data_IF_464744663778
#
_entry.id   IF_464744663778
#
_cell.length_a   1.000
_cell.length_b   1.000
_cell.length_c   1.000
_cell.angle_alpha   90.00
_cell.angle_beta   90.00
_cell.angle_gamma   90.00
#
_symmetry.space_group_name_H-M   'P 1'
#
loop_
_entity.id
_entity.type
_entity.pdbx_description
1 polymer ?
#
# COMPACT_ATOMS: atom_id res chain seq x y z
N UNK A 1 30.18 -20.42 -35.23
CA UNK A 1 30.97 -19.17 -33.83
C UNK A 1 30.48 -18.53 -33.14
N UNK A 2 29.60 -17.57 -34.26
CA UNK A 2 29.49 -16.14 -33.57
C UNK A 2 27.76 -16.26 -33.02
N UNK A 3 27.30 -17.58 -32.66
CA UNK A 3 26.00 -17.79 -32.04
C UNK A 3 26.18 -17.71 -30.40
N UNK A 4 27.20 -17.85 -30.09
CA UNK A 4 27.44 -17.90 -28.46
C UNK A 4 28.19 -16.42 -28.09
N UNK A 5 28.69 -16.03 -28.57
CA UNK A 5 29.08 -14.57 -28.21
C UNK A 5 27.69 -13.52 -27.94
N UNK A 6 27.00 -13.54 -28.62
CA UNK A 6 25.93 -12.88 -29.31
C UNK A 6 25.07 -12.71 -27.44
N UNK A 7 24.84 -13.76 -27.27
CA UNK A 7 23.75 -14.62 -26.41
C UNK A 7 24.42 -13.96 -25.23
N UNK A 8 25.75 -14.37 -24.92
CA UNK A 8 26.80 -13.88 -23.62
C UNK A 8 26.52 -12.35 -23.32
N UNK A 9 26.62 -11.88 -24.63
CA UNK A 9 26.54 -10.17 -24.32
C UNK A 9 25.28 -9.83 -23.68
N UNK A 10 24.28 -10.59 -24.36
CA UNK A 10 22.57 -10.43 -23.68
C UNK A 10 22.65 -10.71 -22.40
N UNK A 11 23.15 -11.71 -22.24
CA UNK A 11 23.15 -12.47 -20.65
C UNK A 11 24.00 -11.33 -19.54
N UNK A 12 24.88 -10.80 -20.22
CA UNK A 12 25.51 -9.56 -19.15
C UNK A 12 25.00 -8.53 -19.29
N UNK A 13 24.48 -8.06 -20.02
CA UNK A 13 23.46 -6.84 -19.84
C UNK A 13 22.33 -6.82 -19.29
N UNK A 14 21.50 -8.30 -19.18
CA UNK A 14 20.67 -8.48 -18.68
C UNK A 14 20.38 -8.48 -17.01
N UNK A 15 22.06 -9.58 -16.65
CA UNK A 15 22.18 -9.53 -15.49
C UNK A 15 22.79 -8.25 -14.34
N UNK A 16 23.78 -7.42 -15.34
CA UNK A 16 23.47 -5.51 -15.33
C UNK A 16 22.27 -4.64 -15.09
N UNK A 17 21.71 -5.06 -15.65
CA UNK A 17 19.75 -4.80 -15.29
C UNK A 17 19.35 -4.80 -14.52
N UNK A 18 19.10 -5.98 -14.15
CA UNK A 18 18.56 -6.96 -12.79
C UNK A 18 18.91 -6.43 -11.81
N UNK A 19 20.74 -6.04 -11.56
CA UNK A 19 21.04 -5.94 -10.28
C UNK A 19 20.61 -4.32 -10.10
N UNK A 20 20.77 -3.24 -11.41
CA UNK A 20 20.23 -2.00 -10.83
C UNK A 20 18.47 -2.17 -10.66
N UNK A 21 17.83 -2.71 -11.02
CA UNK A 21 16.44 -2.82 -10.89
C UNK A 21 16.38 -3.04 -9.02
N UNK A 22 17.20 -4.39 -8.99
CA UNK A 22 16.90 -4.81 -7.35
C UNK A 22 17.33 -3.80 -6.51
N UNK A 23 18.83 -3.05 -6.85
CA UNK A 23 18.73 -1.93 -5.83
C UNK A 23 18.02 -0.65 -5.67
N UNK A 24 17.01 -0.60 -7.31
CA UNK A 24 16.27 0.22 -7.16
C UNK A 24 14.93 -0.22 -6.26
N UNK A 25 14.39 -1.32 -6.73
CA UNK A 25 13.76 -1.90 -5.43
C UNK A 25 13.55 -1.51 -3.93
N UNK A 26 15.01 -1.86 -3.66
CA UNK A 26 15.58 -1.23 -1.95
C UNK A 26 15.37 -0.48 -1.45
N UNK A 27 15.84 0.75 -2.86
CA UNK A 27 15.12 1.92 -1.70
C UNK A 27 14.17 2.75 -2.17
N UNK A 28 13.23 2.25 -2.93
CA UNK A 28 11.93 2.29 -2.76
C UNK A 28 11.09 2.19 -1.84
N UNK A 29 11.86 0.97 -1.22
CA UNK A 29 11.01 0.03 -0.08
C UNK A 29 11.04 1.02 1.10
N UNK A 30 12.97 1.20 1.36
CA UNK A 30 13.13 2.31 2.04
C UNK A 30 12.38 3.67 2.46
N UNK A 31 12.34 4.38 1.30
CA UNK A 31 11.54 5.54 1.25
C UNK A 31 9.61 5.15 1.61
N UNK A 32 9.54 4.10 0.95
CA UNK A 32 7.59 3.87 1.32
C UNK A 32 7.80 4.06 2.73
N UNK A 33 8.74 2.52 3.47
CA UNK A 33 8.82 2.83 4.83
C UNK A 33 8.98 4.09 5.57
N UNK A 34 9.42 4.82 5.31
CA UNK A 34 9.96 6.11 5.52
C UNK A 34 8.74 6.98 5.73
N UNK A 35 7.87 7.29 4.45
CA UNK A 35 7.23 7.78 4.31
C UNK A 35 5.64 7.32 4.74
N UNK A 36 5.64 6.12 5.64
CA UNK A 36 4.54 5.47 6.32
C UNK A 36 4.95 5.23 7.93
N UNK A 37 5.87 5.97 8.11
CA UNK A 37 6.16 6.78 9.40
C UNK A 37 6.35 8.25 9.52
N UNK A 38 6.44 8.68 8.84
CA UNK A 38 6.09 10.50 8.60
C UNK A 38 4.27 10.27 8.62
N UNK A 39 3.73 9.89 8.19
CA UNK A 39 1.93 9.80 8.19
C UNK A 39 1.70 9.21 9.43
N UNK A 40 2.53 7.91 9.87
CA UNK A 40 1.67 7.77 11.18
C UNK A 40 2.12 8.94 12.44
N UNK A 41 3.06 9.60 12.14
CA UNK A 41 3.64 10.68 12.91
C UNK A 41 2.44 11.70 13.13
N UNK A 42 2.67 11.97 12.19
CA UNK A 42 1.59 13.00 11.82
C UNK A 42 0.31 13.09 11.89
N UNK A 43 -0.64 11.31 12.36
CA UNK A 43 -1.83 11.47 12.53
C UNK A 43 -1.45 11.23 13.85
N UNK A 44 -0.44 10.95 14.81
CA UNK A 44 -0.42 11.08 16.25
C UNK A 44 -0.13 12.37 17.14
N UNK A 45 0.35 13.35 15.89
CA UNK A 45 0.43 14.48 16.54
C UNK A 45 -0.53 15.50 16.59
N UNK A 46 -1.63 15.17 15.51
CA UNK A 46 -2.59 15.94 15.33
C UNK A 46 -3.85 15.53 16.52
N UNK A 47 -3.37 16.26 17.89
CA UNK A 47 -4.54 16.14 18.72
C UNK A 47 -3.87 15.71 20.49
N UNK A 48 -3.69 16.38 20.62
CA UNK A 48 -2.84 16.30 22.33
C UNK A 48 -4.21 17.00 23.10
N UNK A 49 -5.67 16.35 22.77
CA UNK A 49 -6.82 16.65 23.42
C UNK A 49 -7.67 15.37 23.62
N UNK A 50 -7.39 15.47 24.88
CA UNK A 50 -8.28 14.16 25.83
C UNK A 50 -8.41 13.06 24.88
N UNK A 51 -7.63 11.77 25.91
CA UNK A 51 -7.52 10.49 25.55
C UNK A 51 -8.84 9.99 24.87
N UNK A 52 -9.68 9.76 23.64
CA UNK A 52 -10.61 9.89 22.92
C UNK A 52 -10.58 8.21 23.69
N UNK A 53 -11.36 7.72 24.23
CA UNK A 53 -12.23 6.60 24.50
C UNK A 53 -12.22 5.60 23.39
N UNK A 54 -11.26 4.83 23.53
CA UNK A 54 -10.96 3.71 22.96
C UNK A 54 -12.65 2.55 22.01
N UNK A 55 -12.90 2.85 20.86
CA UNK A 55 -13.92 2.29 20.83
C UNK A 55 -14.14 0.65 20.99
N UNK A 56 -15.24 -0.02 21.36
CA UNK A 56 -14.83 -1.30 21.86
C UNK A 56 -15.90 -2.04 20.86
N UNK A 57 -15.05 -2.63 20.07
CA UNK A 57 -15.79 -3.67 18.92
C UNK A 57 -16.92 -4.78 19.66
N UNK A 58 -16.56 -5.40 21.11
CA UNK A 58 -16.96 -6.39 21.39
C UNK A 58 -18.24 -6.24 21.91
N UNK A 59 -18.36 -4.99 22.21
CA UNK A 59 -19.99 -4.14 23.05
C UNK A 59 -20.79 -4.06 21.54
N UNK A 60 -20.65 -4.42 20.66
CA UNK A 60 -21.58 -4.25 19.27
C UNK A 60 -21.46 -5.35 18.19
N UNK A 61 -22.83 -5.89 18.06
CA UNK A 61 -23.21 -7.49 17.26
C UNK A 61 -22.48 -7.02 16.11
N UNK A 62 -21.33 -8.04 15.49
CA UNK A 62 -20.97 -8.69 14.11
C UNK A 62 -21.47 -8.80 13.35
N UNK A 63 -21.45 -8.99 11.89
CA UNK A 63 -22.53 -9.09 11.12
C UNK A 63 -22.14 -9.07 9.44
N UNK A 64 -21.66 -10.24 9.19
CA UNK A 64 -21.38 -10.78 7.27
C UNK A 64 -22.20 -9.56 6.54
N UNK A 65 -21.60 -8.46 5.71
CA UNK A 65 -22.56 -7.98 4.78
C UNK A 65 -21.63 -8.08 3.55
N UNK A 66 -22.22 -7.97 2.16
CA UNK A 66 -21.82 -7.98 0.86
C UNK A 66 -22.18 -6.70 0.29
N UNK A 67 -21.64 -5.61 0.01
CA UNK A 67 -21.36 -4.17 -0.70
C UNK A 67 -21.24 -4.62 -2.29
N UNK A 68 -22.29 -3.96 -2.43
CA UNK A 68 -22.03 -3.24 -4.13
C UNK A 68 -21.86 -1.83 -4.72
N UNK A 69 -20.22 -2.18 -5.20
CA UNK A 69 -20.17 -0.35 -4.88
C UNK A 69 -20.28 -0.30 -6.48
N UNK A 70 -19.77 1.31 -6.76
CA UNK A 70 -19.76 1.79 -8.13
C UNK A 70 -18.74 3.51 -7.90
N UNK A 71 -17.89 3.03 -8.50
CA UNK A 71 -16.91 4.30 -8.16
C UNK A 71 -15.67 4.64 -9.34
N UNK A 72 -15.12 5.82 -9.58
CA UNK A 72 -14.99 6.50 -10.81
C UNK A 72 -13.19 6.30 -10.31
N UNK A 73 -12.78 5.36 -12.03
CA UNK A 73 -11.52 4.60 -11.54
C UNK A 73 -10.10 6.05 -12.44
N UNK A 74 -10.34 6.68 -13.12
CA UNK A 74 -9.90 7.64 -13.24
C UNK A 74 -8.76 8.14 -13.09
N UNK A 75 -8.79 8.34 -11.21
CA UNK A 75 -8.16 9.01 -10.02
C UNK A 75 -6.97 7.70 -9.47
N UNK A 76 -7.40 7.10 -9.59
CA UNK A 76 -7.32 5.25 -9.01
C UNK A 76 -6.01 4.50 -9.62
N UNK A 77 -5.65 3.58 -9.21
CA UNK A 77 -4.79 2.63 -9.31
C UNK A 77 -6.08 1.21 -9.77
N UNK A 78 -6.81 1.26 -10.09
CA UNK A 78 -7.57 0.30 -9.69
C UNK A 78 -8.22 0.01 -8.54
N UNK A 79 -9.40 -1.08 -8.66
CA UNK A 79 -9.36 -1.79 -7.28
C UNK A 79 -9.03 -2.26 -6.02
N UNK A 80 -8.33 -3.40 -6.23
CA UNK A 80 -7.46 -3.72 -5.28
C UNK A 80 -6.12 -3.03 -4.63
N UNK A 81 -6.18 -3.01 -3.39
CA UNK A 81 -4.97 -3.27 -2.56
C UNK A 81 -4.03 -3.32 -3.22
N UNK A 82 -2.81 -2.69 -3.11
CA UNK A 82 -1.25 -3.36 -3.63
C UNK A 82 -0.16 -2.56 -2.71
N UNK A 83 0.51 -3.27 -2.57
CA UNK A 83 1.44 -3.32 -1.90
C UNK A 83 2.65 -1.59 -2.01
N UNK A 84 2.62 -1.36 -3.04
CA UNK A 84 3.33 -0.44 -3.70
C UNK A 84 2.57 1.07 -3.87
N UNK A 85 1.40 0.82 -3.57
CA UNK A 85 0.02 1.88 -3.38
C UNK A 85 -0.85 1.95 -2.67
N UNK A 86 -1.01 2.92 -1.92
CA UNK A 86 -2.21 3.55 -1.26
C UNK A 86 -3.47 4.42 -2.30
N UNK A 87 -2.96 4.61 -3.24
CA UNK A 87 -4.48 5.22 -4.17
C UNK A 87 -5.08 4.10 -5.00
N UNK A 88 -5.77 3.12 -4.23
CA UNK A 88 -6.60 2.08 -4.73
C UNK A 88 -7.87 2.42 -4.07
N UNK A 89 -9.09 1.77 -4.37
CA UNK A 89 -10.52 1.80 -4.23
C UNK A 89 -10.51 1.25 -2.89
N UNK A 90 -9.71 0.12 -2.73
CA UNK A 90 -9.86 -1.21 -1.94
C UNK A 90 -9.68 -0.28 -0.45
N UNK A 91 -8.42 0.27 -1.19
CA UNK A 91 -7.15 1.00 0.70
C UNK A 91 -8.44 2.15 1.02
N UNK A 92 -9.13 2.99 0.05
CA UNK A 92 -9.79 4.34 0.55
C UNK A 92 -10.98 3.50 1.12
N UNK A 93 -11.57 2.49 0.85
CA UNK A 93 -12.99 2.04 1.34
C UNK A 93 -12.72 1.28 3.05
N UNK A 94 -11.28 0.66 2.76
CA UNK A 94 -11.07 -0.06 4.27
C UNK A 94 -10.33 1.29 4.86
N UNK A 95 -9.89 2.20 4.56
CA UNK A 95 -9.40 3.46 5.66
C UNK A 95 -10.76 4.37 6.06
N UNK A 96 -12.04 4.05 5.55
CA UNK A 96 -13.39 4.79 5.27
C UNK A 96 -14.30 4.14 6.83
N UNK A 97 -13.81 2.73 6.23
CA UNK A 97 -14.92 1.93 7.01
C UNK A 97 -14.22 1.84 8.56
N UNK A 98 -12.51 1.53 8.59
CA UNK A 98 -11.90 1.90 9.91
C UNK A 98 -12.04 3.09 10.52
N UNK A 99 -12.56 4.28 10.04
CA UNK A 99 -12.86 5.71 10.32
C UNK A 99 -14.05 5.62 11.17
N UNK A 100 -15.19 5.10 10.15
CA UNK A 100 -16.75 4.74 10.64
C UNK A 100 -16.86 3.87 11.64
N UNK A 101 -15.78 3.24 12.02
CA UNK A 101 -16.28 2.23 13.12
C UNK A 101 -16.40 0.47 12.78
N UNK A 102 -17.12 0.44 11.53
CA UNK A 102 -17.77 -0.07 10.88
C UNK A 102 -17.03 -1.87 10.85
N UNK A 103 -15.17 -1.62 10.63
CA UNK A 103 -14.37 -2.48 10.98
C UNK A 103 -13.19 -2.19 11.69
N UNK A 104 -12.36 -3.33 12.04
CA UNK A 104 -11.35 -3.21 13.00
C UNK A 104 -10.49 -2.41 12.26
N UNK A 105 -9.49 -2.18 12.56
CA UNK A 105 -7.81 -1.57 11.98
C UNK A 105 -6.79 -2.96 12.66
#
# INVERSE_FOLDING_TARGET
MAYNDTDRNQTEKLLKRVRELEQEVQRLKKEQAKNKEDSNIRENSAGAGKTKRAFDFSAHGRRHVALRIAYMGWGYQGFASQENTNNTIEEKLFEALTKTRLVES
#
